data_IF_383532430902
#
_entry.id   IF_383532430902
#
_cell.length_a   1.000
_cell.length_b   1.000
_cell.length_c   1.000
_cell.angle_alpha   90.00
_cell.angle_beta   90.00
_cell.angle_gamma   90.00
#
_symmetry.space_group_name_H-M   'P 1'
#
loop_
_entity.id
_entity.type
_entity.pdbx_description
1 polymer ?
#
# COMPACT_ATOMS: atom_id res chain seq x y z
N UNK A 1 -21.14 1.48 -7.29
CA UNK A 1 -21.08 1.16 -5.95
C UNK A 1 -21.72 -0.29 -5.84
N UNK A 2 -23.23 -0.60 -6.15
CA UNK A 2 -24.32 -1.81 -5.90
C UNK A 2 -24.04 -2.66 -7.34
N UNK A 3 -23.37 -2.52 -8.14
CA UNK A 3 -23.82 -3.18 -9.53
C UNK A 3 -22.85 -4.66 -9.59
N UNK A 4 -21.87 -4.53 -8.65
CA UNK A 4 -20.70 -6.10 -8.49
C UNK A 4 -21.18 -6.72 -7.38
N UNK A 5 -22.66 -6.92 -6.84
CA UNK A 5 -22.28 -7.33 -5.56
C UNK A 5 -23.86 -8.55 -6.56
N UNK A 6 -23.66 -9.47 -5.80
CA UNK A 6 -24.27 -10.62 -6.44
C UNK A 6 -25.70 -10.70 -6.07
N UNK A 7 -26.76 -10.74 -7.03
CA UNK A 7 -28.42 -10.74 -6.95
C UNK A 7 -28.42 -11.64 -6.03
N UNK A 8 -27.90 -12.93 -5.50
CA UNK A 8 -28.69 -13.62 -4.57
C UNK A 8 -27.50 -14.09 -3.83
N UNK A 9 -27.52 -14.17 -2.71
CA UNK A 9 -26.65 -14.76 -1.11
C UNK A 9 -27.69 -16.11 -1.08
N UNK A 10 -26.57 -16.78 -0.60
CA UNK A 10 -27.20 -18.86 0.62
C UNK A 10 -27.51 -17.63 2.04
N UNK A 11 -28.74 -18.64 2.45
CA UNK A 11 -29.25 -18.15 3.47
C UNK A 11 -27.99 -18.43 4.56
N UNK A 12 -28.16 -17.59 5.19
CA UNK A 12 -27.25 -17.61 6.18
C UNK A 12 -25.76 -17.28 6.00
N UNK A 13 -25.60 -16.20 4.89
CA UNK A 13 -24.42 -15.74 4.54
C UNK A 13 -24.15 -14.35 5.07
N UNK A 14 -23.03 -13.82 6.03
CA UNK A 14 -23.10 -12.87 6.66
C UNK A 14 -21.85 -11.82 5.66
N UNK A 15 -22.08 -10.69 5.55
CA UNK A 15 -21.87 -10.08 5.01
C UNK A 15 -20.81 -9.14 5.71
N UNK A 16 -19.31 -9.68 5.97
CA UNK A 16 -18.54 -8.55 6.94
C UNK A 16 -17.73 -7.63 5.60
N UNK A 17 -17.81 -6.11 6.03
CA UNK A 17 -16.80 -4.83 5.78
C UNK A 17 -15.41 -5.18 6.97
N UNK A 18 -14.39 -4.70 6.79
CA UNK A 18 -13.38 -4.21 7.17
C UNK A 18 -12.77 -3.03 6.99
N UNK A 19 -12.55 -1.82 7.60
CA UNK A 19 -11.99 -0.76 7.71
C UNK A 19 -10.16 -0.93 8.01
N UNK A 20 -9.67 -0.19 7.01
CA UNK A 20 -8.23 -0.48 7.66
C UNK A 20 -8.03 1.14 8.32
N UNK A 21 -7.52 1.35 9.40
CA UNK A 21 -7.22 2.25 10.27
C UNK A 21 -6.06 2.84 10.25
N UNK A 22 -5.71 4.03 9.49
CA UNK A 22 -4.71 4.07 9.41
C UNK A 22 -3.41 3.51 8.80
N UNK A 23 -3.72 2.73 7.00
CA UNK A 23 -3.27 2.18 6.52
C UNK A 23 -1.67 2.75 6.52
N UNK A 24 -1.71 4.05 6.16
CA UNK A 24 -0.33 5.12 5.36
C UNK A 24 0.56 4.87 6.66
N UNK A 25 -0.11 5.31 7.71
CA UNK A 25 0.77 5.51 8.83
C UNK A 25 1.11 4.39 9.56
N UNK A 26 0.92 2.96 9.61
CA UNK A 26 1.01 2.21 10.25
C UNK A 26 1.68 0.75 8.94
N UNK A 27 2.31 1.27 8.13
CA UNK A 27 3.05 0.42 7.25
C UNK A 27 4.68 0.76 7.72
N UNK A 28 5.19 -0.64 7.81
CA UNK A 28 6.39 -0.09 8.46
C UNK A 28 7.30 -0.59 7.01
N UNK A 29 8.81 0.65 7.03
CA UNK A 29 9.10 0.89 6.21
C UNK A 29 9.61 0.07 5.76
N UNK A 30 10.04 -0.72 6.44
CA UNK A 30 11.12 -2.14 5.69
C UNK A 30 10.02 -2.92 4.63
N UNK A 31 8.62 -2.91 5.25
CA UNK A 31 7.59 -3.77 3.86
C UNK A 31 7.65 -3.08 2.83
N UNK A 32 7.48 -1.35 3.19
CA UNK A 32 7.04 -0.40 1.76
C UNK A 32 8.92 -0.90 1.08
N UNK A 33 9.42 -1.24 1.69
CA UNK A 33 11.24 -1.43 1.06
C UNK A 33 11.31 -2.45 0.21
N UNK A 34 10.82 -3.45 0.98
CA UNK A 34 10.71 -5.15 0.56
C UNK A 34 9.78 -4.88 -0.94
N UNK A 35 8.55 -4.75 -0.17
CA UNK A 35 7.61 -4.62 -1.55
C UNK A 35 8.39 -3.88 -2.70
N UNK A 36 8.81 -2.30 -2.78
CA UNK A 36 8.89 -2.00 -4.32
C UNK A 36 10.33 -2.66 -4.60
N UNK A 37 11.28 -3.51 -3.56
CA UNK A 37 12.51 -4.41 -4.34
C UNK A 37 11.41 -5.27 -5.34
N UNK A 38 10.67 -6.33 -4.71
CA UNK A 38 10.41 -7.25 -4.89
C UNK A 38 9.64 -6.86 -6.05
N UNK A 39 8.58 -6.14 -6.49
CA UNK A 39 8.19 -5.71 -7.99
C UNK A 39 9.40 -4.37 -9.24
N UNK A 40 10.56 -4.10 -8.66
CA UNK A 40 11.65 -3.73 -9.18
C UNK A 40 12.79 -5.05 -10.17
N UNK A 41 12.48 -6.01 -9.22
CA UNK A 41 13.12 -6.88 -9.49
C UNK A 41 12.17 -7.80 -10.13
N UNK A 42 10.75 -8.28 -9.85
CA UNK A 42 9.91 -8.81 -11.10
C UNK A 42 9.60 -8.34 -12.11
N UNK A 43 9.81 -7.11 -12.65
CA UNK A 43 9.13 -6.10 -14.04
C UNK A 43 10.54 -5.51 -14.37
N UNK A 44 11.52 -5.61 -14.39
CA UNK A 44 12.72 -5.06 -14.70
C UNK A 44 12.24 -4.54 -16.55
N UNK A 45 12.01 -4.86 -16.70
CA UNK A 45 11.48 -4.19 -18.62
C UNK A 45 10.53 -3.09 -18.44
N UNK A 46 9.45 -3.11 -17.34
CA UNK A 46 8.27 -2.10 -17.30
C UNK A 46 9.47 -0.70 -16.59
N UNK A 47 10.52 -0.73 -16.31
CA UNK A 47 11.39 0.43 -15.82
C UNK A 47 12.01 0.79 -17.05
N UNK A 48 12.45 2.15 -17.24
CA UNK A 48 12.97 2.82 -18.29
C UNK A 48 14.51 2.37 -17.38
N UNK A 49 15.20 1.63 -18.67
CA UNK A 49 16.48 1.39 -18.11
C UNK A 49 17.46 2.06 -17.89
N UNK A 50 17.14 3.52 -18.22
CA UNK A 50 17.83 4.94 -17.44
C UNK A 50 17.77 5.19 -15.74
N UNK A 51 16.91 4.49 -15.24
CA UNK A 51 16.78 4.61 -13.84
C UNK A 51 17.35 3.10 -13.29
N UNK A 52 18.30 3.46 -12.91
CA UNK A 52 18.57 2.13 -11.90
C UNK A 52 18.17 1.97 -10.34
N UNK A 53 17.62 0.62 -10.31
CA UNK A 53 16.79 0.06 -9.39
C UNK A 53 16.93 0.42 -7.77
N UNK A 54 18.74 0.76 -7.72
CA UNK A 54 19.16 1.11 -6.11
C UNK A 54 19.05 2.68 -6.41
N UNK A 55 18.63 3.51 -7.21
CA UNK A 55 18.64 5.05 -6.95
C UNK A 55 16.85 5.11 -6.49
N UNK A 56 16.00 4.30 -7.02
CA UNK A 56 14.74 4.28 -6.23
C UNK A 56 14.27 4.08 -5.05
N UNK A 57 15.03 2.66 -5.08
CA UNK A 57 15.37 1.93 -3.56
C UNK A 57 16.07 3.22 -2.40
N UNK A 58 17.38 3.64 -2.80
CA UNK A 58 17.99 5.13 -2.04
C UNK A 58 16.84 6.30 -1.87
N UNK A 59 16.37 6.75 -2.46
CA UNK A 59 15.23 7.60 -2.80
C UNK A 59 13.99 7.61 -1.88
N UNK A 60 13.26 6.28 -1.91
CA UNK A 60 12.47 5.46 -1.56
C UNK A 60 12.88 5.44 0.50
N UNK A 61 13.92 4.91 0.52
CA UNK A 61 14.60 4.64 1.57
C UNK A 61 14.77 6.22 2.42
N UNK A 62 15.20 7.24 1.79
CA UNK A 62 15.52 8.74 1.60
C UNK A 62 14.04 9.56 2.14
N UNK A 63 13.15 8.91 1.90
CA UNK A 63 11.47 9.57 1.65
C UNK A 63 11.22 9.15 3.27
N UNK A 64 11.52 8.04 3.36
CA UNK A 64 10.52 7.17 4.80
C UNK A 64 11.19 7.32 6.15
N UNK A 65 12.76 7.13 5.97
CA UNK A 65 13.35 7.62 7.14
C UNK A 65 13.31 9.28 7.52
N UNK A 66 12.97 9.79 6.93
CA UNK A 66 13.10 11.77 6.71
C UNK A 66 11.70 12.26 6.90
N UNK A 67 10.91 11.31 6.95
CA UNK A 67 9.43 11.69 7.18
C UNK A 67 9.26 12.05 8.41
N UNK A 68 9.29 13.91 8.33
CA UNK A 68 9.10 15.09 9.54
C UNK A 68 7.98 15.81 8.91
N UNK A 69 7.09 15.74 10.45
CA UNK A 69 5.86 16.69 10.19
C UNK A 69 6.26 17.50 11.29
N UNK A 70 5.35 19.21 11.51
CA UNK A 70 4.92 20.09 12.82
C UNK A 70 3.69 19.83 12.82
N UNK A 71 3.77 20.25 14.22
CA UNK A 71 2.24 19.52 14.94
C UNK A 71 2.29 20.71 15.86
N UNK A 72 1.66 21.76 16.18
CA UNK A 72 1.73 22.64 17.09
C UNK A 72 3.15 23.38 17.65
N UNK A 73 3.91 23.35 16.64
CA UNK A 73 5.41 24.19 16.65
C UNK A 73 5.82 23.58 16.82
N UNK A 74 5.91 21.99 17.45
CA UNK A 74 6.94 21.06 17.91
C UNK A 74 7.05 20.17 16.21
N UNK A 75 8.36 20.08 16.33
CA UNK A 75 8.68 18.72 15.33
C UNK A 75 9.09 17.57 15.92
N UNK A 76 8.32 16.53 14.51
CA UNK A 76 8.09 15.04 15.01
C UNK A 76 9.01 14.48 13.77
N UNK A 77 9.25 13.24 13.91
CA UNK A 77 9.55 12.60 12.87
C UNK A 77 8.72 10.57 13.84
N UNK A 78 8.40 10.85 11.71
CA UNK A 78 7.89 9.18 12.18
C UNK A 78 8.59 8.16 11.43
N UNK A 79 8.59 7.69 12.72
CA UNK A 79 9.37 6.49 13.29
C UNK A 79 9.06 5.09 12.18
N UNK A 80 7.11 5.27 11.81
CA UNK A 80 6.86 4.39 11.07
C UNK A 80 5.71 4.75 9.77
N UNK A 81 5.14 4.07 9.02
CA UNK A 81 4.13 4.66 7.78
C UNK A 81 5.02 5.58 6.86
N UNK A 82 4.09 6.28 6.04
CA UNK A 82 4.57 6.85 4.76
C UNK A 82 3.79 8.30 4.98
N UNK A 83 4.66 9.21 5.19
CA UNK A 83 3.92 10.70 4.82
C UNK A 83 2.93 11.09 4.21
N UNK A 84 1.67 10.84 5.15
CA UNK A 84 0.35 11.32 4.57
C UNK A 84 0.12 12.30 3.70
N UNK A 85 0.05 11.94 2.68
CA UNK A 85 -0.26 13.85 0.91
C UNK A 85 1.28 13.56 0.37
N UNK A 86 1.95 12.18 0.49
CA UNK A 86 3.27 11.82 -0.48
C UNK A 86 2.51 11.00 -1.43
N UNK A 87 3.22 11.29 -2.74
CA UNK A 87 2.80 11.09 -3.86
C UNK A 87 3.16 9.28 -3.93
N UNK A 88 4.12 9.12 -3.36
CA UNK A 88 4.60 7.65 -2.89
C UNK A 88 3.65 6.57 -2.30
N UNK A 89 3.10 7.58 -0.85
CA UNK A 89 1.70 6.64 -0.16
C UNK A 89 0.70 5.77 -0.67
N UNK A 90 0.16 6.39 -1.78
CA UNK A 90 -0.76 5.55 -2.61
C UNK A 90 0.18 3.79 -3.13
N UNK A 91 0.70 4.38 -3.91
CA UNK A 91 1.89 3.28 -4.89
C UNK A 91 2.16 2.26 -3.78
N UNK A 92 3.11 3.21 -2.48
CA UNK A 92 3.38 1.61 -1.94
C UNK A 92 2.43 0.91 -1.03
N UNK A 93 1.61 1.62 -0.64
CA UNK A 93 0.56 0.82 0.11
C UNK A 93 -0.32 -0.29 -0.69
N UNK A 94 -0.57 0.34 -1.91
CA UNK A 94 -0.44 -0.66 -2.98
C UNK A 94 -0.11 -1.91 -3.04
N UNK A 95 1.59 -1.51 -3.21
CA UNK A 95 2.20 -2.59 -3.46
C UNK A 95 2.68 -3.82 -2.42
N UNK A 96 2.97 -2.95 -1.30
CA UNK A 96 2.44 -3.71 0.14
C UNK A 96 1.35 -4.92 0.14
N UNK A 97 0.26 -4.50 -0.26
CA UNK A 97 -0.56 -4.69 0.35
C UNK A 97 -1.27 -6.17 -0.67
N UNK A 98 -0.83 -5.77 -2.04
CA UNK A 98 -0.63 -7.10 -3.18
C UNK A 98 -0.08 -7.88 -2.80
N UNK A 99 0.73 -8.03 -2.26
CA UNK A 99 2.28 -8.81 -1.69
C UNK A 99 1.92 -9.52 -0.52
N UNK A 100 1.43 -9.03 0.64
CA UNK A 100 0.96 -9.64 1.85
C UNK A 100 -1.01 -10.22 1.44
N UNK A 101 -1.66 -9.69 0.37
CA UNK A 101 -2.59 -10.61 -0.06
C UNK A 101 -1.99 -11.82 -1.07
N UNK A 102 -1.27 -11.76 -1.72
CA UNK A 102 -0.72 -12.70 -2.97
C UNK A 102 0.40 -13.43 -2.64
N UNK A 103 1.07 -13.24 -1.37
CA UNK A 103 2.40 -14.17 -0.78
C UNK A 103 2.91 -14.35 0.23
N UNK A 104 2.29 -13.46 1.22
CA UNK A 104 2.55 -14.07 2.96
C UNK A 104 1.26 -14.28 3.53
N UNK A 105 -0.01 -15.18 3.05
CA UNK A 105 -0.96 -15.27 3.38
C UNK A 105 -1.90 -14.56 4.32
N UNK A 106 -1.84 -13.00 4.84
CA UNK A 106 -2.57 -12.18 5.57
C UNK A 106 -4.09 -12.09 5.14
N UNK A 107 -5.02 -12.75 5.95
CA UNK A 107 -6.45 -13.70 5.23
C UNK A 107 -7.49 -12.41 4.93
N UNK A 108 -6.93 -11.57 5.76
CA UNK A 108 -8.02 -10.08 6.40
C UNK A 108 -7.61 -9.05 5.20
N UNK A 109 -6.78 -8.73 4.93
CA UNK A 109 -6.70 -7.65 3.48
C UNK A 109 -7.05 -8.28 2.08
N UNK A 110 -7.07 -9.57 1.94
CA UNK A 110 -8.21 -10.09 0.64
C UNK A 110 -9.69 -9.94 0.70
N UNK A 111 -9.82 -9.16 1.22
CA UNK A 111 -11.30 -8.74 1.56
C UNK A 111 -11.65 -7.20 1.23
N UNK A 112 -10.85 -6.95 2.02
CA UNK A 112 -10.64 -4.59 1.20
C UNK A 112 -10.06 -4.79 -0.49
N UNK A 113 -9.71 -5.81 -0.85
CA UNK A 113 -9.11 -5.57 -2.62
C UNK A 113 -10.16 -5.75 -3.77
N UNK A 114 -11.22 -6.70 -3.06
CA UNK A 114 -12.55 -7.00 -3.82
C UNK A 114 -13.40 -5.49 -4.08
N UNK A 115 -13.11 -5.08 -2.86
CA UNK A 115 -14.27 -3.52 -2.72
C UNK A 115 -13.43 -2.75 -3.32
N UNK A 116 -12.25 -2.15 -3.45
CA UNK A 116 -11.36 -0.99 -4.25
C UNK A 116 -11.01 -0.57 -5.49
N UNK A 117 -10.85 -2.01 -6.20
CA UNK A 117 -9.72 -1.83 -7.14
C UNK A 117 -11.13 -1.46 -8.27
N UNK A 118 -12.34 -1.69 -7.78
CA UNK A 118 -13.28 -1.26 -8.99
C UNK A 118 -13.55 0.05 -8.88
N UNK A 119 -13.47 0.96 -8.37
CA UNK A 119 -13.29 2.63 -7.99
C UNK A 119 -12.36 3.43 -8.81
N UNK A 120 -11.04 2.94 -9.37
CA UNK A 120 -9.92 3.36 -9.94
C UNK A 120 -10.10 3.91 -11.49
N UNK A 121 -11.03 2.49 -11.92
CA UNK A 121 -11.18 2.82 -13.53
C UNK A 121 -12.56 2.63 -14.05
N UNK A 122 -13.16 4.15 -13.30
CA UNK A 122 -14.87 4.18 -13.79
C UNK A 122 -14.57 5.29 -14.45
#
# INVERSE_FOLDING_TARGET
>A
MLNHLPKTVKEGTLLVSFDVVNLYTNIPHDYGIEATTFWLEKFPEEIPGRINHRFIIGALKFILLNNNFMFDTVYYRQKCGIAMGSQAAPVIANLVSYINHHYKNMTLISLLFKGELGEVFG
#
